data_IF_566462332380
#
_entry.id   IF_566462332380
#
_cell.length_a   1.000
_cell.length_b   1.000
_cell.length_c   1.000
_cell.angle_alpha   90.00
_cell.angle_beta   90.00
_cell.angle_gamma   90.00
#
_symmetry.space_group_name_H-M   'P 1'
#
loop_
_entity.id
_entity.type
_entity.pdbx_description
1 polymer ?
#
# COMPACT_ATOMS: atom_id res chain seq x y z
N UNK A 1 58.59 -38.39 67.29
CA UNK A 1 59.65 -37.15 66.92
C UNK A 1 58.97 -35.87 67.11
N UNK A 2 59.50 -35.29 67.69
CA UNK A 2 59.08 -33.89 67.92
C UNK A 2 59.19 -32.48 66.87
N UNK A 3 58.64 -32.06 66.29
CA UNK A 3 58.76 -30.66 67.41
C UNK A 3 57.12 -29.72 67.24
N UNK A 4 57.00 -28.09 67.94
CA UNK A 4 56.37 -27.64 67.85
C UNK A 4 56.26 -25.97 67.25
N UNK A 5 55.48 -25.58 66.94
CA UNK A 5 54.85 -23.98 67.49
C UNK A 5 55.21 -23.05 66.46
N UNK A 6 54.65 -21.52 66.01
CA UNK A 6 54.10 -21.26 66.58
C UNK A 6 52.82 -20.44 65.27
N UNK A 7 51.69 -19.60 66.14
CA UNK A 7 50.89 -18.83 65.42
C UNK A 7 51.15 -17.07 65.09
N UNK A 8 51.58 -16.86 64.20
CA UNK A 8 51.47 -15.00 64.18
C UNK A 8 50.39 -14.07 63.81
N UNK A 9 50.08 -13.24 64.54
CA UNK A 9 49.99 -11.94 64.30
C UNK A 9 48.50 -11.68 62.80
N UNK A 10 47.58 -11.03 63.25
CA UNK A 10 46.60 -10.59 61.99
C UNK A 10 47.22 -8.75 62.25
N UNK A 11 47.45 -8.45 60.98
CA UNK A 11 47.68 -6.93 60.70
C UNK A 11 46.49 -6.46 60.32
N UNK A 12 45.85 -5.14 60.89
CA UNK A 12 44.83 -3.75 60.08
C UNK A 12 44.68 -3.08 59.47
N UNK A 13 43.84 -2.49 59.05
CA UNK A 13 43.77 -1.40 57.70
C UNK A 13 44.18 -0.85 57.94
N UNK A 14 44.96 0.44 56.91
CA UNK A 14 45.29 1.53 56.96
C UNK A 14 44.34 2.15 56.35
N UNK A 15 43.94 3.40 57.19
CA UNK A 15 42.94 4.13 56.38
C UNK A 15 44.08 5.20 55.40
N UNK A 16 43.54 5.97 54.29
CA UNK A 16 44.06 6.56 53.46
C UNK A 16 44.32 8.12 53.91
N UNK A 17 45.44 8.62 53.77
CA UNK A 17 45.66 9.96 53.93
C UNK A 17 44.96 11.13 53.45
N UNK A 18 44.61 12.33 53.62
CA UNK A 18 43.92 13.69 53.26
C UNK A 18 44.51 14.58 52.44
N UNK A 19 44.41 14.00 50.83
CA UNK A 19 44.46 14.93 49.64
C UNK A 19 45.07 14.05 48.57
N UNK A 20 43.55 14.19 47.90
CA UNK A 20 43.18 13.85 46.00
C UNK A 20 42.31 14.66 45.96
N UNK A 21 42.27 14.98 43.94
CA UNK A 21 41.25 15.31 44.00
C UNK A 21 39.78 14.92 43.28
N UNK A 22 38.91 15.76 43.26
CA UNK A 22 37.66 14.92 42.82
C UNK A 22 37.38 14.37 41.78
N UNK A 23 38.81 14.55 41.06
CA UNK A 23 38.41 13.73 39.47
C UNK A 23 39.20 12.29 39.23
N UNK A 24 39.33 11.85 40.65
CA UNK A 24 39.84 10.21 40.48
C UNK A 24 38.67 8.98 40.85
N UNK A 25 37.75 9.45 41.13
CA UNK A 25 36.54 8.44 41.15
C UNK A 25 35.78 7.70 40.37
N UNK A 26 36.29 7.69 39.02
CA UNK A 26 35.23 6.66 37.95
C UNK A 26 36.04 6.25 36.98
N UNK A 27 36.55 5.30 37.22
CA UNK A 27 37.74 4.48 36.29
C UNK A 27 38.16 3.02 37.23
N UNK A 28 37.65 2.25 36.67
CA UNK A 28 38.38 0.73 37.19
C UNK A 28 37.69 -0.51 36.83
N UNK A 29 38.28 -0.60 35.30
CA UNK A 29 37.87 -2.07 34.91
C UNK A 29 38.87 -2.53 34.10
N UNK A 30 39.63 -3.48 34.84
CA UNK A 30 40.44 -4.80 34.47
C UNK A 30 41.03 -4.88 35.44
N UNK A 31 41.26 -6.86 35.39
CA UNK A 31 40.84 -7.74 36.36
C UNK A 31 42.64 -8.44 37.00
N UNK A 32 42.49 -8.67 38.40
CA UNK A 32 43.22 -10.17 38.52
C UNK A 32 42.32 -10.93 39.72
N UNK A 33 42.77 -12.30 39.16
CA UNK A 33 42.94 -13.36 40.70
C UNK A 33 41.43 -13.38 41.92
N UNK A 34 40.25 -14.10 41.22
CA UNK A 34 39.77 -14.57 42.14
C UNK A 34 38.97 -15.87 40.82
N UNK A 35 39.09 -17.36 41.72
CA UNK A 35 38.80 -18.88 40.99
C UNK A 35 37.88 -19.25 42.40
N UNK A 36 36.84 -19.70 42.19
CA UNK A 36 36.26 -20.88 41.09
C UNK A 36 34.73 -20.59 41.31
N UNK A 37 33.74 -21.36 40.16
CA UNK A 37 32.35 -21.81 39.33
C UNK A 37 31.62 -20.29 39.13
N UNK A 38 32.04 -20.49 37.71
CA UNK A 38 30.95 -19.71 36.72
C UNK A 38 29.78 -19.94 37.09
N UNK A 39 28.96 -19.16 37.61
CA UNK A 39 27.54 -19.22 37.15
C UNK A 39 27.19 -19.23 35.65
N UNK A 40 27.24 -19.97 35.12
CA UNK A 40 26.63 -20.24 33.54
C UNK A 40 25.82 -18.99 32.87
N UNK A 41 26.13 -18.30 32.79
CA UNK A 41 25.46 -17.07 32.06
C UNK A 41 24.26 -17.28 30.67
N UNK A 42 23.70 -17.94 31.12
CA UNK A 42 22.33 -18.57 30.11
C UNK A 42 21.74 -17.40 29.82
N UNK A 43 22.15 -15.60 29.92
CA UNK A 43 21.46 -14.63 29.26
C UNK A 43 22.55 -14.38 28.53
N UNK A 44 23.43 -14.34 28.77
CA UNK A 44 24.46 -13.55 27.85
C UNK A 44 24.61 -14.85 26.38
N UNK A 45 24.71 -16.25 26.76
CA UNK A 45 24.38 -17.38 25.74
C UNK A 45 23.34 -16.76 24.77
N UNK A 46 21.88 -16.63 25.73
CA UNK A 46 21.01 -17.05 24.42
C UNK A 46 20.77 -15.33 24.03
N UNK A 47 21.46 -14.07 24.33
CA UNK A 47 21.91 -12.93 23.45
C UNK A 47 22.66 -13.08 22.07
N UNK A 48 24.01 -14.20 22.51
CA UNK A 48 24.68 -14.29 21.31
C UNK A 48 24.18 -15.10 20.58
N UNK A 49 23.47 -16.15 21.10
CA UNK A 49 22.69 -17.31 19.83
C UNK A 49 21.56 -16.36 19.34
N UNK A 50 20.85 -15.65 20.03
CA UNK A 50 19.55 -14.71 19.16
C UNK A 50 20.15 -13.69 18.31
N UNK A 51 21.35 -13.01 18.74
CA UNK A 51 22.15 -11.78 17.81
C UNK A 51 22.89 -13.07 16.59
N UNK A 52 23.26 -14.59 16.58
CA UNK A 52 23.46 -15.28 15.83
C UNK A 52 22.55 -15.22 14.64
N UNK A 53 20.92 -16.16 15.09
CA UNK A 53 20.07 -16.22 14.57
C UNK A 53 19.78 -14.82 13.46
N UNK A 54 20.16 -13.72 14.20
CA UNK A 54 19.27 -12.68 13.81
C UNK A 54 20.48 -12.15 12.71
N UNK A 55 22.24 -12.12 12.64
CA UNK A 55 22.31 -12.55 11.26
C UNK A 55 22.45 -13.37 10.58
N UNK A 56 22.10 -14.47 10.48
CA UNK A 56 22.08 -16.00 9.38
C UNK A 56 20.65 -15.27 9.01
N UNK A 57 19.84 -14.88 9.87
CA UNK A 57 17.95 -14.03 9.26
C UNK A 57 18.11 -13.18 8.07
N UNK A 58 19.12 -12.10 8.67
CA UNK A 58 19.73 -11.19 7.67
C UNK A 58 19.91 -11.24 6.26
N UNK A 59 21.13 -12.30 6.14
CA UNK A 59 22.10 -12.69 5.35
C UNK A 59 21.00 -13.63 4.23
N UNK A 60 20.25 -14.74 4.80
CA UNK A 60 19.50 -15.41 3.89
C UNK A 60 17.83 -14.65 3.33
N UNK A 61 17.40 -13.31 3.90
CA UNK A 61 16.60 -12.48 3.84
C UNK A 61 17.16 -11.79 2.32
N UNK A 62 18.48 -11.18 2.44
CA UNK A 62 19.37 -10.71 1.40
C UNK A 62 19.82 -11.45 0.48
N UNK A 63 19.75 -12.26 0.59
CA UNK A 63 20.25 -13.23 -0.78
C UNK A 63 18.61 -13.70 -1.28
N UNK A 64 17.70 -13.73 -0.43
CA UNK A 64 16.12 -13.85 -1.13
C UNK A 64 15.90 -13.13 -1.76
N UNK A 65 15.66 -11.68 -1.30
CA UNK A 65 15.96 -10.66 -2.11
C UNK A 65 16.45 -10.56 -3.39
N UNK A 66 18.05 -10.81 -3.75
CA UNK A 66 18.70 -10.69 -4.34
C UNK A 66 18.37 -11.29 -5.65
N UNK A 67 18.01 -12.92 -5.86
CA UNK A 67 17.22 -13.75 -6.27
C UNK A 67 16.30 -13.13 -6.97
N UNK A 68 15.03 -12.64 -6.08
CA UNK A 68 13.58 -12.22 -6.30
C UNK A 68 14.18 -11.35 -7.82
N UNK A 69 15.28 -9.91 -7.43
CA UNK A 69 15.79 -8.90 -8.83
C UNK A 69 16.16 -9.65 -9.52
N UNK A 70 17.28 -10.56 -9.56
CA UNK A 70 17.59 -11.10 -10.53
C UNK A 70 16.40 -11.89 -11.86
N UNK A 71 15.54 -12.69 -10.97
CA UNK A 71 14.32 -13.16 -11.83
C UNK A 71 13.12 -12.33 -12.38
N UNK A 72 13.05 -11.11 -11.48
CA UNK A 72 12.49 -9.89 -12.60
C UNK A 72 13.36 -9.33 -13.08
N UNK A 73 14.79 -9.26 -13.30
CA UNK A 73 15.87 -8.55 -14.18
C UNK A 73 15.73 -9.56 -15.30
N UNK A 74 15.78 -10.65 -15.71
CA UNK A 74 15.61 -11.66 -16.53
C UNK A 74 14.54 -11.91 -17.32
N UNK A 75 13.13 -11.33 -16.38
CA UNK A 75 11.73 -11.20 -16.98
C UNK A 75 11.50 -10.15 -17.91
N UNK A 76 12.22 -8.97 -17.45
CA UNK A 76 12.23 -7.80 -18.65
C UNK A 76 13.02 -8.24 -19.65
N UNK A 77 13.90 -8.37 -19.48
CA UNK A 77 14.79 -8.85 -20.41
C UNK A 77 14.40 -9.65 -21.90
N UNK A 78 13.66 -11.00 -20.99
CA UNK A 78 12.73 -11.70 -21.85
C UNK A 78 12.26 -10.96 -22.65
N UNK A 79 11.28 -10.45 -22.04
CA UNK A 79 9.73 -9.02 -22.69
C UNK A 79 10.50 -8.46 -23.46
N UNK A 80 11.63 -7.74 -23.40
CA UNK A 80 12.35 -6.41 -24.55
C UNK A 80 12.57 -7.78 -25.63
N UNK A 81 13.38 -8.58 -25.38
CA UNK A 81 13.59 -9.38 -26.35
C UNK A 81 12.41 -9.99 -27.49
N UNK A 82 11.48 -9.93 -27.11
CA UNK A 82 9.95 -10.75 -27.86
C UNK A 82 9.60 -9.50 -27.97
N UNK A 83 9.99 -8.05 -27.69
CA UNK A 83 9.25 -7.17 -28.22
C UNK A 83 10.01 -6.42 -29.85
N UNK A 84 11.37 -6.54 -29.30
CA UNK A 84 12.46 -6.44 -30.78
C UNK A 84 12.19 -7.24 -31.72
N UNK A 85 12.01 -8.69 -31.24
CA UNK A 85 11.83 -9.81 -32.62
C UNK A 85 10.08 -9.84 -32.94
N UNK A 86 9.21 -8.85 -32.89
CA UNK A 86 7.79 -8.36 -32.85
C UNK A 86 8.05 -7.33 -33.87
N UNK A 87 8.90 -6.24 -33.24
CA UNK A 87 9.23 -5.43 -34.15
C UNK A 87 9.47 -5.44 -35.35
N UNK A 88 10.93 -6.18 -35.84
CA UNK A 88 11.84 -6.51 -37.05
C UNK A 88 10.73 -7.56 -37.83
N UNK A 89 9.62 -8.42 -37.42
CA UNK A 89 8.94 -9.14 -38.09
C UNK A 89 7.95 -8.36 -38.84
N UNK A 90 7.46 -7.19 -38.13
CA UNK A 90 6.55 -6.21 -38.52
C UNK A 90 7.43 -5.05 -39.39
N UNK A 91 8.46 -4.86 -39.50
CA UNK A 91 9.12 -4.10 -40.42
C UNK A 91 9.49 -4.82 -41.53
N UNK A 92 9.83 -6.03 -41.29
CA UNK A 92 9.75 -7.07 -42.45
C UNK A 92 8.70 -7.51 -43.44
N UNK A 93 7.09 -7.36 -42.84
CA UNK A 93 6.07 -7.76 -43.15
C UNK A 93 5.59 -6.32 -43.82
N UNK A 94 5.97 -4.83 -43.23
CA UNK A 94 5.64 -3.97 -44.17
C UNK A 94 6.72 -3.36 -45.08
N UNK A 95 7.83 -3.89 -45.11
CA UNK A 95 8.38 -4.02 -46.60
C UNK A 95 8.38 -5.07 -47.78
N UNK A 96 7.59 -6.22 -47.71
CA UNK A 96 6.76 -7.23 -48.27
C UNK A 96 6.05 -6.62 -48.90
N UNK A 97 4.93 -5.70 -48.36
CA UNK A 97 3.87 -5.10 -48.54
C UNK A 97 3.91 -3.78 -49.65
N UNK A 98 4.94 -3.06 -49.26
CA UNK A 98 5.40 -2.13 -49.80
C UNK A 98 5.98 -2.39 -51.11
N UNK A 99 7.05 -3.67 -51.70
CA UNK A 99 7.45 -4.30 -52.73
C UNK A 99 6.33 -4.65 -53.66
N UNK A 100 5.30 -5.67 -52.72
CA UNK A 100 4.11 -5.82 -53.64
C UNK A 100 3.52 -4.69 -54.30
N UNK A 101 3.18 -3.58 -53.62
CA UNK A 101 2.32 -2.83 -54.49
C UNK A 101 3.07 -1.86 -55.46
N UNK A 102 4.16 -1.47 -55.48
CA UNK A 102 5.22 -1.04 -56.58
C UNK A 102 5.37 -1.58 -57.96
N UNK A 103 4.41 -2.67 -58.02
CA UNK A 103 4.34 -3.65 -59.25
C UNK A 103 3.00 -3.91 -60.43
N UNK A 104 2.16 -2.87 -59.92
CA UNK A 104 0.81 -3.22 -60.66
C UNK A 104 0.48 -2.23 -61.33
N UNK A 105 0.89 -1.74 -62.06
CA UNK A 105 0.93 -0.85 -63.51
C UNK A 105 2.16 -1.06 -64.71
N UNK A 106 1.62 -1.81 -65.28
CA UNK A 106 2.06 -2.07 -67.19
C UNK A 106 1.69 -3.42 -67.50
N UNK A 107 1.06 -2.88 -68.60
CA UNK A 107 0.94 -3.62 -70.35
C UNK A 107 0.70 -5.09 -70.52
N UNK A 108 -0.36 -5.51 -71.63
CA UNK A 108 -0.81 -6.68 -72.06
C UNK A 108 0.58 -7.18 -73.22
N UNK A 109 0.84 -8.47 -73.45
CA UNK A 109 0.72 -9.22 -74.70
C UNK A 109 1.91 -10.47 -74.77
N UNK A 110 1.07 -11.49 -75.42
CA UNK A 110 1.40 -12.56 -76.25
C UNK A 110 2.28 -13.50 -75.30
N UNK A 111 2.72 -15.08 -75.90
CA UNK A 111 2.75 -15.95 -75.48
C UNK A 111 4.14 -16.92 -76.71
N UNK A 112 4.91 -17.78 -76.54
CA UNK A 112 4.83 -18.51 -75.46
C UNK A 112 6.37 -19.63 -75.61
N UNK A 113 6.87 -20.83 -75.46
CA UNK A 113 7.86 -21.95 -75.36
C UNK A 113 8.41 -22.18 -74.41
N UNK A 114 9.17 -23.23 -74.29
CA UNK A 114 10.33 -23.75 -73.61
C UNK A 114 10.21 -24.43 -72.21
N UNK A 115 10.89 -25.69 -72.48
CA UNK A 115 10.88 -26.68 -71.38
C UNK A 115 12.00 -26.90 -70.78
N UNK A 116 12.51 -27.19 -69.46
CA UNK A 116 13.02 -28.31 -68.92
C UNK A 116 12.93 -28.44 -67.16
N UNK A 117 14.12 -29.30 -66.43
CA UNK A 117 13.36 -30.05 -65.39
C UNK A 117 14.48 -30.96 -64.91
N UNK A 118 14.95 -31.20 -63.57
CA UNK A 118 13.93 -31.48 -62.24
C UNK A 118 14.77 -31.17 -61.05
N UNK A 119 15.49 -31.59 -59.94
CA UNK A 119 14.76 -31.39 -58.58
C UNK A 119 16.03 -31.38 -57.18
N UNK A 120 15.99 -31.13 -56.25
CA UNK A 120 14.98 -31.99 -55.36
C UNK A 120 14.64 -30.95 -53.96
N UNK A 121 13.78 -31.36 -53.08
CA UNK A 121 13.46 -31.65 -51.62
C UNK A 121 14.07 -30.59 -50.74
N UNK A 122 13.25 -29.72 -50.05
CA UNK A 122 12.29 -30.30 -48.71
C UNK A 122 11.26 -29.28 -48.45
N UNK A 123 9.94 -29.10 -47.95
CA UNK A 123 9.19 -30.24 -47.97
C UNK A 123 7.90 -30.11 -46.35
N UNK A 124 6.90 -29.85 -46.23
CA UNK A 124 5.84 -29.64 -45.25
C UNK A 124 5.58 -30.62 -44.32
N UNK A 125 4.94 -30.50 -43.43
CA UNK A 125 4.19 -31.30 -42.36
C UNK A 125 2.90 -31.27 -42.96
N UNK A 126 2.12 -32.70 -42.82
CA UNK A 126 0.77 -33.22 -42.98
C UNK A 126 -0.17 -32.34 -42.16
N UNK A 127 -0.82 -31.30 -42.59
CA UNK A 127 -2.34 -30.83 -42.02
C UNK A 127 -3.12 -30.63 -42.47
N UNK A 128 -2.92 -29.78 -43.85
CA UNK A 128 -3.79 -28.83 -44.22
C UNK A 128 -3.58 -28.74 -46.05
N UNK A 129 -3.57 -30.55 -46.06
CA UNK A 129 -3.26 -30.21 -48.11
C UNK A 129 -4.99 -30.70 -48.51
N UNK A 130 -6.01 -31.33 -47.79
CA UNK A 130 -7.50 -31.68 -48.00
C UNK A 130 -8.48 -30.18 -47.81
N UNK A 131 -8.78 -29.68 -49.33
CA UNK A 131 -10.21 -29.18 -49.53
C UNK A 131 -11.25 -29.57 -48.82
N UNK A 132 -11.86 -28.89 -47.72
CA UNK A 132 -13.41 -29.14 -47.26
C UNK A 132 -14.48 -29.79 -48.16
N UNK A 133 -14.39 -30.74 -47.60
CA UNK A 133 -15.77 -31.62 -48.60
C UNK A 133 -17.59 -30.56 -48.18
N UNK A 134 -17.71 -29.76 -48.58
CA UNK A 134 -19.00 -29.16 -48.19
C UNK A 134 -20.41 -30.16 -48.71
N UNK A 135 -20.73 -31.48 -49.33
CA UNK A 135 -21.42 -32.41 -49.82
C UNK A 135 -21.94 -33.06 -48.87
N UNK A 136 -21.43 -32.73 -47.50
CA UNK A 136 -21.61 -33.43 -46.31
C UNK A 136 -23.00 -32.46 -45.31
N UNK A 137 -23.16 -31.17 -45.51
CA UNK A 137 -23.86 -30.36 -44.88
C UNK A 137 -25.94 -31.03 -45.29
N UNK A 138 -25.96 -31.37 -46.21
CA UNK A 138 -27.02 -31.93 -46.76
C UNK A 138 -27.68 -33.38 -46.46
N UNK A 139 -27.66 -33.53 -44.98
CA UNK A 139 -28.67 -35.15 -44.30
C UNK A 139 -29.93 -34.73 -45.05
N UNK A 140 -30.79 -35.55 -45.36
CA UNK A 140 -32.15 -35.56 -45.32
C UNK A 140 -32.69 -35.82 -43.91
N UNK A 141 -33.73 -34.83 -43.78
CA UNK A 141 -34.48 -34.45 -42.46
C UNK A 141 -35.50 -35.85 -41.92
N UNK A 142 -35.12 -36.07 -40.66
CA UNK A 142 -35.92 -37.26 -40.57
C UNK A 142 -37.23 -37.10 -39.81
N UNK A 143 -38.55 -37.62 -39.95
CA UNK A 143 -39.63 -37.15 -39.80
C UNK A 143 -40.00 -36.70 -38.39
N UNK A 144 -40.51 -35.67 -37.69
CA UNK A 144 -41.06 -35.44 -35.92
C UNK A 144 -41.39 -36.18 -35.07
N UNK A 145 -41.18 -36.43 -33.84
CA UNK A 145 -41.70 -36.98 -32.65
C UNK A 145 -42.57 -36.43 -32.43
N UNK A 146 -44.27 -37.06 -32.14
CA UNK A 146 -45.59 -36.45 -31.83
C UNK A 146 -45.21 -35.76 -30.61
N UNK A 147 -45.79 -34.85 -30.85
CA UNK A 147 -46.28 -34.14 -29.33
C UNK A 147 -45.19 -33.54 -28.43
N UNK A 148 -44.74 -32.30 -29.40
CA UNK A 148 -43.40 -31.15 -28.37
C UNK A 148 -44.62 -30.47 -27.95
N UNK A 149 -44.70 -30.06 -26.45
CA UNK A 149 -45.22 -29.07 -25.83
C UNK A 149 -45.20 -27.33 -26.81
N UNK A 150 -45.33 -26.73 -26.75
CA UNK A 150 -45.28 -25.04 -27.23
C UNK A 150 -44.29 -24.93 -26.43
N UNK A 151 -43.33 -23.74 -27.25
CA UNK A 151 -42.22 -22.82 -26.78
C UNK A 151 -42.68 -22.21 -25.18
N UNK A 152 -42.15 -22.86 -23.84
CA UNK A 152 -42.51 -21.57 -23.25
C UNK A 152 -42.25 -19.94 -23.62
N UNK A 153 -42.66 -19.19 -22.69
CA UNK A 153 -42.80 -17.54 -22.70
C UNK A 153 -41.47 -17.06 -22.13
N UNK A 154 -40.67 -16.08 -23.23
CA UNK A 154 -39.51 -15.93 -22.15
C UNK A 154 -39.32 -14.80 -20.90
N UNK A 155 -38.65 -15.36 -19.78
CA UNK A 155 -39.15 -15.12 -18.22
C UNK A 155 -39.16 -13.38 -18.08
N UNK A 156 -39.19 -12.75 -19.39
CA UNK A 156 -38.78 -11.18 -19.22
C UNK A 156 -40.73 -10.85 -19.71
N UNK A 157 -41.27 -11.76 -20.60
CA UNK A 157 -42.64 -11.64 -21.06
C UNK A 157 -43.51 -11.55 -19.77
N UNK A 158 -44.68 -10.61 -19.14
CA UNK A 158 -45.76 -11.22 -18.57
C UNK A 158 -47.09 -11.62 -19.25
N UNK A 159 -47.78 -12.55 -18.94
CA UNK A 159 -48.81 -12.88 -20.13
C UNK A 159 -49.89 -11.58 -20.26
N UNK A 160 -49.79 -10.60 -19.31
CA UNK A 160 -50.53 -9.33 -19.77
C UNK A 160 -50.12 -8.04 -20.52
N UNK A 161 -48.41 -8.16 -21.14
CA UNK A 161 -48.20 -7.43 -21.78
C UNK A 161 -48.21 -6.95 -23.34
N UNK A 162 -48.71 -5.84 -24.06
CA UNK A 162 -48.47 -5.95 -24.90
C UNK A 162 -47.33 -5.37 -25.93
N UNK A 163 -47.05 -6.03 -27.03
CA UNK A 163 -46.02 -5.01 -27.71
C UNK A 163 -45.72 -3.70 -27.83
N UNK A 164 -46.62 -3.23 -27.33
CA UNK A 164 -46.78 -1.20 -27.53
C UNK A 164 -45.95 -1.24 -25.71
N UNK A 165 -46.35 -2.24 -24.80
CA UNK A 165 -45.88 -1.64 -23.27
C UNK A 165 -44.14 -2.76 -23.38
N UNK A 166 -44.12 -3.51 -24.26
CA UNK A 166 -42.62 -4.19 -24.59
C UNK A 166 -41.53 -2.95 -24.85
N UNK A 167 -42.31 -2.34 -26.11
CA UNK A 167 -41.36 -1.32 -27.05
C UNK A 167 -41.52 -0.13 -26.06
N UNK A 168 -42.32 0.32 -24.91
CA UNK A 168 -42.01 1.33 -24.58
C UNK A 168 -41.15 1.01 -23.05
N UNK A 169 -41.10 0.21 -22.32
CA UNK A 169 -40.22 -0.29 -20.95
C UNK A 169 -38.83 -0.03 -21.97
N UNK A 170 -38.78 -0.55 -23.57
CA UNK A 170 -37.33 -0.71 -24.29
C UNK A 170 -36.49 0.47 -24.39
N UNK A 171 -37.66 1.55 -24.58
CA UNK A 171 -37.50 2.86 -24.95
C UNK A 171 -36.78 3.52 -23.44
N UNK A 172 -37.93 3.39 -22.64
CA UNK A 172 -37.43 4.11 -21.34
C UNK A 172 -36.34 3.37 -20.54
N UNK A 173 -35.81 2.23 -21.08
CA UNK A 173 -34.41 1.36 -20.32
C UNK A 173 -32.91 2.79 -21.24
N UNK A 174 -33.41 2.06 -22.46
CA UNK A 174 -32.79 3.25 -23.64
C UNK A 174 -32.64 4.45 -23.33
N UNK A 175 -33.79 5.69 -23.22
CA UNK A 175 -33.48 6.61 -22.53
C UNK A 175 -33.10 7.05 -20.98
N UNK A 176 -33.00 6.16 -19.98
CA UNK A 176 -32.06 5.83 -19.06
C UNK A 176 -30.59 5.78 -19.16
N UNK A 177 -30.84 4.63 -19.67
CA UNK A 177 -29.20 4.13 -19.82
C UNK A 177 -28.28 6.00 -21.10
N UNK A 178 -29.08 5.97 -21.46
CA UNK A 178 -28.61 7.40 -22.38
C UNK A 178 -28.68 8.59 -21.25
N UNK A 179 -29.50 8.81 -20.78
CA UNK A 179 -29.33 10.36 -19.86
C UNK A 179 -28.21 9.90 -18.24
N UNK A 180 -28.25 8.76 -17.92
CA UNK A 180 -27.31 8.12 -16.91
C UNK A 180 -25.74 8.16 -17.88
N UNK A 181 -25.70 7.70 -19.23
CA UNK A 181 -24.45 7.88 -19.90
C UNK A 181 -24.21 9.50 -20.30
N UNK A 182 -25.30 10.53 -20.14
CA UNK A 182 -24.78 11.62 -20.17
C UNK A 182 -24.79 12.93 -18.72
N UNK A 183 -25.71 11.95 -18.02
CA UNK A 183 -24.80 12.70 -16.97
C UNK A 183 -23.88 11.84 -16.17
N UNK A 184 -22.81 10.83 -16.56
CA UNK A 184 -22.13 10.29 -16.16
C UNK A 184 -20.84 11.39 -16.56
N UNK A 185 -20.62 11.97 -18.22
CA UNK A 185 -19.73 11.98 -18.73
C UNK A 185 -19.61 13.73 -18.15
N UNK A 186 -21.16 14.58 -17.55
CA UNK A 186 -20.57 15.96 -17.12
C UNK A 186 -20.49 15.78 -15.41
N UNK A 187 -20.50 14.50 -15.03
CA UNK A 187 -19.47 14.36 -13.44
C UNK A 187 -18.52 13.20 -13.21
N UNK A 188 -17.87 13.49 -14.57
CA UNK A 188 -16.38 12.26 -14.79
C UNK A 188 -15.39 13.24 -14.99
N UNK A 189 -15.48 14.41 -14.31
CA UNK A 189 -13.86 15.12 -14.58
C UNK A 189 -13.29 14.46 -13.67
N UNK A 190 -11.96 13.90 -13.71
CA UNK A 190 -11.23 13.17 -13.13
C UNK A 190 -10.62 13.87 -11.75
N UNK A 191 -10.96 13.53 -10.68
CA UNK A 191 -10.38 13.82 -9.25
C UNK A 191 -9.03 13.82 -9.17
N UNK A 192 -8.49 15.26 -8.50
CA UNK A 192 -6.85 15.67 -7.91
C UNK A 192 -6.90 15.58 -6.74
N UNK A 193 -6.67 14.04 -6.26
CA UNK A 193 -6.38 13.75 -4.42
C UNK A 193 -4.82 14.30 -4.08
N UNK A 194 -4.65 15.10 -3.40
CA UNK A 194 -3.35 15.25 -2.59
C UNK A 194 -2.86 13.84 -1.96
N UNK A 195 -1.94 13.34 -2.30
CA UNK A 195 -1.07 12.48 -1.06
C UNK A 195 -0.19 13.44 -0.18
N UNK A 196 -0.09 13.77 1.46
CA UNK A 196 1.08 14.21 2.03
C UNK A 196 1.97 13.66 1.57
N UNK A 197 3.72 13.81 1.51
CA UNK A 197 4.95 13.45 1.54
C UNK A 197 5.62 13.21 2.46
N UNK A 198 6.32 12.15 2.49
CA UNK A 198 7.06 11.35 3.26
C UNK A 198 8.17 12.15 3.59
N UNK A 199 8.83 12.58 4.61
CA UNK A 199 10.52 13.24 4.43
C UNK A 199 11.01 11.80 4.62
N UNK A 200 12.13 11.99 4.09
CA UNK A 200 13.74 11.28 4.52
C UNK A 200 14.71 11.86 5.03
N UNK A 201 14.94 11.99 6.20
CA UNK A 201 16.31 12.88 7.15
C UNK A 201 17.62 12.26 6.50
N UNK A 202 18.28 12.98 6.49
CA UNK A 202 19.67 12.59 5.32
C UNK A 202 20.58 12.07 6.89
N UNK A 203 21.41 11.34 6.74
CA UNK A 203 21.97 9.92 7.52
C UNK A 203 23.32 10.95 7.91
N UNK A 204 23.66 10.81 8.99
CA UNK A 204 24.70 11.63 8.98
C UNK A 204 26.29 11.09 8.70
N UNK A 205 26.81 11.89 8.19
CA UNK A 205 28.41 11.26 7.20
C UNK A 205 27.97 11.21 5.69
N UNK A 206 26.85 10.21 5.27
CA UNK A 206 26.07 9.52 3.87
C UNK A 206 26.53 10.33 2.67
N UNK A 207 26.90 9.72 1.91
CA UNK A 207 26.91 10.65 0.44
C UNK A 207 25.88 9.93 -0.84
N UNK A 208 25.52 10.95 -1.57
CA UNK A 208 24.78 10.47 -2.49
C UNK A 208 23.32 11.35 -2.00
N UNK A 209 21.89 10.27 -2.27
CA UNK A 209 20.83 9.91 -1.80
C UNK A 209 20.53 10.58 -0.77
N UNK A 210 21.29 9.35 0.46
CA UNK A 210 20.80 9.35 1.80
C UNK A 210 21.39 10.41 2.72
N UNK A 211 22.43 11.46 2.23
CA UNK A 211 23.09 12.85 2.53
C UNK A 211 21.99 13.88 2.28
N UNK A 212 20.93 13.70 2.03
CA UNK A 212 20.13 14.90 1.40
C UNK A 212 18.70 14.52 2.33
N UNK A 213 17.59 15.74 2.51
CA UNK A 213 16.36 15.34 2.85
C UNK A 213 15.55 15.22 1.48
N UNK A 214 14.75 14.32 1.42
CA UNK A 214 14.37 13.57 0.37
C UNK A 214 12.60 13.44 0.84
N UNK A 215 11.57 14.31 -0.22
CA UNK A 215 10.58 13.78 -0.31
C UNK A 215 9.96 12.69 -1.25
N UNK A 216 8.93 11.83 -0.58
CA UNK A 216 8.61 11.12 -1.34
C UNK A 216 7.24 10.37 -1.00
N UNK A 217 6.56 9.93 -2.05
CA UNK A 217 5.50 9.11 -1.87
C UNK A 217 5.66 7.52 -1.84
N UNK A 218 4.70 6.46 -0.99
CA UNK A 218 4.82 5.11 -1.64
C UNK A 218 3.92 4.94 -2.58
N UNK A 219 4.51 3.73 -2.84
CA UNK A 219 3.88 3.17 -3.98
C UNK A 219 2.46 2.74 -3.80
N UNK A 220 2.38 1.78 -2.91
CA UNK A 220 0.97 1.14 -2.44
C UNK A 220 0.08 2.30 -2.43
N UNK A 221 -0.24 3.11 -1.65
CA UNK A 221 -0.97 4.07 -1.28
C UNK A 221 -0.97 5.21 -2.63
N UNK A 222 -0.50 5.26 -3.83
CA UNK A 222 -0.18 5.69 -4.90
C UNK A 222 -1.26 4.81 -5.73
N UNK A 223 -1.00 3.75 -5.82
CA UNK A 223 -1.53 2.65 -6.66
C UNK A 223 -3.21 1.91 -6.14
N UNK A 224 -3.56 2.39 -4.85
CA UNK A 224 -4.94 2.12 -4.00
C UNK A 224 -5.25 3.21 -4.04
N UNK A 225 -5.24 4.91 -4.32
CA UNK A 225 -6.14 5.86 -4.68
C UNK A 225 -6.13 5.79 -6.44
N UNK A 226 -5.24 5.26 -7.29
CA UNK A 226 -5.24 5.15 -8.66
C UNK A 226 -5.91 3.99 -9.61
N UNK A 227 -6.10 3.35 -8.14
CA UNK A 227 -7.23 2.32 -8.89
C UNK A 227 -8.70 2.71 -9.46
N UNK A 228 -8.75 4.16 -8.71
CA UNK A 228 -10.11 4.31 -9.67
C UNK A 228 -9.53 5.64 -10.19
N UNK A 229 -10.86 5.97 -11.15
CA UNK A 229 -10.37 7.39 -11.86
C UNK A 229 -10.08 8.98 -11.23
N UNK A 230 -8.62 9.04 -10.86
CA UNK A 230 -7.86 9.56 -9.67
C UNK A 230 -6.66 10.38 -10.44
N UNK A 231 -6.06 11.74 -10.52
CA UNK A 231 -5.15 11.56 -10.50
C UNK A 231 -4.42 12.37 -9.12
N UNK A 232 -3.42 11.34 -8.52
CA UNK A 232 -2.64 11.51 -7.59
C UNK A 232 -1.43 13.09 -7.39
N UNK A 233 -1.49 13.59 -6.80
CA UNK A 233 -0.34 14.66 -6.58
C UNK A 233 0.28 14.43 -5.50
N UNK A 234 1.71 14.03 -5.26
CA UNK A 234 2.36 14.59 -3.95
C UNK A 234 2.48 15.84 -3.69
N UNK A 235 1.78 16.01 -2.48
CA UNK A 235 1.76 17.59 -1.59
C UNK A 235 2.98 17.37 -1.13
N UNK A 236 4.53 18.43 -1.39
CA UNK A 236 5.91 18.68 -0.74
C UNK A 236 5.62 19.37 0.06
N UNK A 237 6.38 19.09 1.13
CA UNK A 237 6.31 20.40 2.41
C UNK A 237 7.16 21.35 1.69
N UNK A 238 6.20 22.72 2.04
CA UNK A 238 6.92 24.22 1.68
C UNK A 238 7.76 24.41 2.81
N UNK A 239 8.70 24.32 2.89
CA UNK A 239 9.94 24.26 3.76
C UNK A 239 10.75 26.07 3.19
N UNK A 240 10.43 27.26 4.39
CA UNK A 240 10.52 28.31 3.95
C UNK A 240 12.08 28.62 4.46
N UNK A 241 12.99 27.52 4.55
CA UNK A 241 14.24 27.61 5.00
C UNK A 241 15.49 26.87 3.90
N UNK A 242 15.12 26.27 2.61
CA UNK A 242 15.47 26.19 1.26
C UNK A 242 16.27 27.11 0.95
N UNK A 243 17.31 27.14 0.62
CA UNK A 243 18.22 27.69 -0.54
C UNK A 243 17.84 28.72 -1.67
N UNK A 244 16.52 27.99 -1.59
CA UNK A 244 15.55 28.71 -3.04
C UNK A 244 14.77 29.64 -2.45
N UNK A 245 14.30 30.30 -3.24
CA UNK A 245 13.23 31.51 -2.58
C UNK A 245 12.12 30.95 -2.35
N UNK A 246 11.45 31.36 -1.14
CA UNK A 246 10.43 30.76 -0.94
C UNK A 246 9.48 31.29 -1.37
N UNK A 247 8.34 30.06 -1.73
CA UNK A 247 7.31 30.39 -2.97
C UNK A 247 5.88 30.82 -2.39
N UNK A 248 5.26 31.79 -3.20
CA UNK A 248 4.25 32.60 -2.42
C UNK A 248 3.02 31.46 -2.37
N UNK A 249 2.94 30.26 -2.46
CA UNK A 249 2.10 29.06 -2.24
C UNK A 249 2.30 28.53 -0.99
N UNK A 250 0.82 28.54 -0.47
CA UNK A 250 1.00 28.30 0.84
C UNK A 250 0.00 26.96 0.55
N UNK A 251 0.06 26.27 1.87
CA UNK A 251 -0.81 24.91 1.90
C UNK A 251 -2.27 24.86 1.26
N UNK A 252 -3.23 26.35 2.02
CA UNK A 252 -4.28 26.41 1.65
C UNK A 252 -4.49 26.66 -0.22
N UNK A 253 -3.09 26.77 -1.06
CA UNK A 253 -3.55 26.85 -2.22
C UNK A 253 -3.65 25.33 -3.07
N UNK A 254 -2.92 24.52 -2.05
CA UNK A 254 -3.25 22.76 -2.56
C UNK A 254 -5.13 22.62 -2.03
N UNK A 255 -5.68 23.09 -1.50
CA UNK A 255 -6.55 23.07 -0.90
C UNK A 255 -7.47 23.63 -1.60
N UNK A 256 -7.66 24.50 -2.59
CA UNK A 256 -8.10 25.21 -3.46
C UNK A 256 -8.11 24.58 -4.81
N UNK A 257 -6.83 23.64 -5.11
CA UNK A 257 -6.36 23.17 -6.22
C UNK A 257 -6.97 21.71 -6.47
N UNK A 258 -7.17 20.66 -5.38
CA UNK A 258 -7.22 19.55 -4.79
C UNK A 258 -8.80 19.66 -4.51
N UNK A 259 -9.19 17.89 -4.81
CA UNK A 259 -10.42 17.83 -4.40
C UNK A 259 -10.93 17.08 -2.68
N UNK A 260 -9.48 16.55 -2.43
CA UNK A 260 -9.41 15.43 -1.33
C UNK A 260 -7.92 15.53 -0.48
N UNK A 261 -7.64 15.11 0.44
CA UNK A 261 -6.46 14.87 1.17
C UNK A 261 -6.49 13.44 1.62
N UNK A 262 -5.05 12.74 1.53
CA UNK A 262 -4.81 11.30 1.80
C UNK A 262 -3.47 11.93 2.83
N UNK A 263 -3.62 11.42 3.97
CA UNK A 263 -2.98 11.36 5.06
C UNK A 263 -2.05 10.08 5.15
N UNK A 264 -0.79 9.38 4.41
CA UNK A 264 -0.34 8.23 3.89
C UNK A 264 0.66 8.21 5.63
N UNK A 265 1.00 6.63 6.34
CA UNK A 265 1.59 6.08 6.49
C UNK A 265 2.83 6.83 6.99
N UNK A 266 3.56 5.56 8.09
CA UNK A 266 5.68 5.97 8.21
C UNK A 266 5.66 6.56 9.11
N UNK A 267 7.07 7.07 9.57
CA UNK A 267 7.29 7.33 11.11
C UNK A 267 6.68 7.85 12.03
N UNK A 268 6.73 7.86 13.35
CA UNK A 268 5.93 8.06 14.41
C UNK A 268 5.42 9.99 14.11
N UNK A 269 4.49 9.94 14.83
CA UNK A 269 4.41 11.15 15.35
C UNK A 269 5.35 11.53 16.43
N UNK A 270 5.58 12.71 16.41
CA UNK A 270 6.46 13.14 17.64
C UNK A 270 5.27 13.75 19.01
N UNK A 271 6.13 13.21 20.16
CA UNK A 271 5.54 13.54 21.02
C UNK A 271 5.36 14.62 21.54
N UNK A 272 6.05 15.62 21.21
CA UNK A 272 6.01 16.91 20.68
C UNK A 272 5.45 17.76 20.20
N UNK A 273 4.48 17.21 19.65
CA UNK A 273 3.07 17.39 18.89
C UNK A 273 1.56 17.28 19.28
N UNK A 274 1.65 16.22 20.78
CA UNK A 274 0.68 16.23 21.65
C UNK A 274 0.53 15.89 22.89
N UNK A 275 2.03 15.64 23.40
CA UNK A 275 2.13 16.20 24.73
C UNK A 275 3.69 16.91 25.37
N UNK A 276 3.37 17.35 26.75
CA UNK A 276 4.89 18.07 26.68
C UNK A 276 5.38 17.57 27.39
N UNK A 277 5.96 15.89 27.05
CA UNK A 277 6.95 15.05 27.89
C UNK A 277 7.83 14.74 27.31
N UNK A 278 9.01 14.61 27.80
CA UNK A 278 9.94 14.05 27.58
C UNK A 278 9.88 13.69 26.55
N UNK A 279 10.50 13.39 25.46
CA UNK A 279 10.96 11.93 24.20
C UNK A 279 11.46 11.33 24.39
N UNK A 280 11.24 9.74 24.31
CA UNK A 280 12.13 8.81 24.35
C UNK A 280 13.10 8.79 23.01
N UNK A 281 13.99 8.68 23.53
CA UNK A 281 15.55 8.78 22.75
C UNK A 281 15.29 7.79 21.36
N UNK A 282 14.66 6.73 21.85
CA UNK A 282 14.02 5.26 20.47
C UNK A 282 12.94 5.69 19.62
N UNK A 283 12.12 6.61 20.22
CA UNK A 283 11.12 7.24 19.58
C UNK A 283 10.79 8.55 19.39
N UNK A 284 12.07 9.45 19.12
CA UNK A 284 11.69 10.76 18.69
C UNK A 284 10.18 11.04 17.89
N UNK A 285 9.84 10.21 16.89
CA UNK A 285 8.91 10.79 15.65
C UNK A 285 9.54 11.44 14.96
N UNK A 286 8.53 12.46 13.85
CA UNK A 286 8.89 13.30 12.76
C UNK A 286 8.44 14.49 12.84
N UNK A 287 8.65 15.23 13.81
CA UNK A 287 8.02 16.81 13.97
C UNK A 287 8.24 17.60 13.01
N UNK A 288 9.15 17.79 12.19
CA UNK A 288 8.96 18.67 10.92
C UNK A 288 7.91 18.09 9.76
N UNK A 289 7.09 16.77 9.45
CA UNK A 289 6.30 16.42 9.07
C UNK A 289 5.34 16.58 9.68
N UNK A 290 5.08 16.69 11.08
CA UNK A 290 3.92 16.80 11.66
C UNK A 290 3.39 17.90 11.84
N UNK A 291 4.27 18.98 11.86
CA UNK A 291 4.16 20.54 11.55
C UNK A 291 3.32 21.01 10.31
N UNK A 292 3.73 19.96 9.10
CA UNK A 292 3.66 20.28 8.13
C UNK A 292 2.12 19.30 7.53
N UNK A 293 2.11 18.44 8.20
CA UNK A 293 0.75 17.32 7.67
C UNK A 293 -0.62 18.32 8.40
N UNK A 294 -0.13 18.71 9.87
CA UNK A 294 -1.17 19.40 10.59
C UNK A 294 -1.97 20.58 10.08
N UNK A 295 -0.39 21.22 9.66
CA UNK A 295 -0.97 22.84 9.17
C UNK A 295 -1.86 22.51 7.71
N UNK A 296 -1.12 21.25 6.92
CA UNK A 296 -2.11 20.77 5.37
C UNK A 296 -3.12 20.59 5.84
N UNK A 297 -3.84 19.74 6.92
CA UNK A 297 -5.12 18.77 7.41
C UNK A 297 -6.23 20.13 7.87
N UNK A 298 -5.40 20.82 8.51
CA UNK A 298 -6.61 21.84 8.97
C UNK A 298 -6.71 22.98 7.66
N UNK A 299 -5.85 23.10 6.82
CA UNK A 299 -6.08 24.01 5.80
C UNK A 299 -7.19 22.68 4.49
N UNK A 300 -7.08 21.96 4.59
CA UNK A 300 -8.19 20.80 3.68
C UNK A 300 -9.61 20.91 4.71
N UNK A 301 -9.55 21.07 6.07
CA UNK A 301 -10.96 20.81 6.77
C UNK A 301 -11.40 22.05 6.95
N UNK A 302 -11.11 23.04 7.23
CA UNK A 302 -11.40 24.57 7.08
C UNK A 302 -11.79 24.85 5.50
N UNK A 303 -11.32 24.37 4.32
CA UNK A 303 -11.74 24.15 2.79
C UNK A 303 -12.67 23.18 2.73
N UNK A 304 -13.21 22.69 3.74
CA UNK A 304 -14.71 21.54 3.56
C UNK A 304 -14.30 20.51 2.54
N UNK A 305 -13.00 19.99 2.49
CA UNK A 305 -12.53 19.23 1.68
C UNK A 305 -12.53 17.76 2.48
N UNK A 306 -12.63 16.30 1.72
CA UNK A 306 -12.28 15.47 2.65
C UNK A 306 -10.88 14.90 2.80
N UNK A 307 -10.90 14.34 4.35
CA UNK A 307 -9.60 14.08 4.36
C UNK A 307 -9.78 12.58 4.94
N UNK A 308 -8.22 11.59 4.53
CA UNK A 308 -8.31 10.16 4.79
C UNK A 308 -7.05 10.27 5.34
N UNK A 309 -7.14 9.56 6.43
CA UNK A 309 -5.78 9.17 6.95
C UNK A 309 -5.41 7.69 7.20
N UNK A 310 -4.83 7.19 6.62
CA UNK A 310 -4.28 5.91 7.10
C UNK A 310 -2.79 5.76 7.80
N UNK A 311 -2.88 4.50 8.76
CA UNK A 311 -1.86 4.52 10.35
C UNK A 311 -1.23 5.82 10.92
N UNK A 312 -0.72 6.12 10.63
CA UNK A 312 -0.10 7.33 10.80
C UNK A 312 -0.84 8.28 10.88
N UNK A 313 -1.29 8.47 9.46
CA UNK A 313 -2.65 9.78 9.30
C UNK A 313 -3.60 9.41 9.99
N UNK A 314 -4.22 8.61 10.91
CA UNK A 314 -5.05 9.01 11.78
C UNK A 314 -5.09 9.15 13.01
N UNK A 315 -3.63 8.58 13.48
CA UNK A 315 -2.81 9.23 14.62
C UNK A 315 -2.94 10.97 14.56
N UNK A 316 -2.47 10.94 13.07
CA UNK A 316 -2.16 12.90 13.59
C UNK A 316 -3.65 13.50 13.07
N UNK A 317 -4.39 12.64 12.59
CA UNK A 317 -6.09 13.37 12.81
C UNK A 317 -6.37 13.34 14.34
N UNK A 318 -5.84 12.29 15.52
CA UNK A 318 -6.67 12.69 16.61
C UNK A 318 -5.65 13.42 17.19
N UNK A 319 -4.17 13.93 16.77
CA UNK A 319 -3.69 14.91 17.48
C UNK A 319 -3.97 16.19 17.23
N UNK A 320 -4.34 16.67 15.89
CA UNK A 320 -4.93 17.78 15.28
C UNK A 320 -6.45 18.25 15.71
N UNK A 321 -7.32 17.09 16.63
CA UNK A 321 -8.02 17.86 17.28
C UNK A 321 -7.69 18.24 18.44
N UNK A 322 -6.53 17.90 19.88
CA UNK A 322 -6.29 17.84 20.79
C UNK A 322 -6.35 16.52 21.50
N UNK A 323 -5.79 15.28 20.68
CA UNK A 323 -6.13 13.69 21.45
C UNK A 323 -4.71 13.95 21.40
N UNK A 324 -4.53 12.73 22.18
CA UNK A 324 -3.01 11.93 22.70
C UNK A 324 -2.71 10.93 22.36
N UNK A 325 -1.67 9.94 21.94
CA UNK A 325 -1.38 8.96 21.30
C UNK A 325 -0.90 8.08 22.37
N UNK A 326 -0.30 7.13 22.76
CA UNK A 326 0.14 5.74 23.53
C UNK A 326 1.65 6.22 22.42
N UNK A 327 3.04 6.14 23.23
CA UNK A 327 4.33 6.40 22.57
C UNK A 327 4.89 4.96 22.04
N UNK A 328 4.09 4.14 22.82
CA UNK A 328 4.40 2.76 22.58
C UNK A 328 3.36 1.62 23.04
N UNK A 329 2.73 0.69 22.26
CA UNK A 329 1.57 -0.16 23.00
C UNK A 329 2.10 -0.71 23.90
N UNK A 330 3.35 -1.70 23.60
CA UNK A 330 3.97 -2.65 24.24
C UNK A 330 4.34 -2.23 25.47
N UNK A 331 4.90 -1.16 25.44
CA UNK A 331 5.30 -0.35 27.25
C UNK A 331 4.33 0.27 27.63
N UNK A 332 3.45 1.18 27.26
CA UNK A 332 2.44 1.43 27.56
C UNK A 332 0.60 1.14 28.22
N UNK A 333 0.98 0.06 27.54
CA UNK A 333 -0.45 -0.81 27.44
C UNK A 333 -0.10 -2.21 27.66
N UNK A 334 0.46 -3.06 28.42
CA UNK A 334 0.88 -4.56 28.54
C UNK A 334 0.22 -5.20 28.82
N UNK A 335 -1.06 -5.20 28.74
CA UNK A 335 -2.35 -6.30 28.25
C UNK A 335 -2.85 -5.64 27.07
N UNK A 336 -2.22 -5.23 26.01
CA UNK A 336 -2.51 -5.06 24.89
C UNK A 336 -2.27 -6.16 23.84
N UNK A 337 -2.55 -6.40 22.41
CA UNK A 337 -2.09 -7.16 21.65
C UNK A 337 -0.66 -7.20 20.73
N UNK A 338 -0.57 -7.68 20.49
CA UNK A 338 0.85 -6.95 19.18
C UNK A 338 -0.16 -6.54 17.99
N UNK A 339 0.89 -5.73 17.65
CA UNK A 339 0.34 -4.33 16.65
C UNK A 339 1.25 -4.44 15.63
N UNK A 340 2.56 -4.61 16.20
CA UNK A 340 3.75 -5.07 14.47
C UNK A 340 4.30 -6.05 15.65
N UNK A 341 4.82 -7.18 14.42
CA UNK A 341 6.27 -8.07 14.45
C UNK A 341 7.11 -7.86 13.33
N UNK A 342 7.61 -8.52 13.47
CA UNK A 342 8.53 -9.40 12.19
C UNK A 342 7.85 -9.82 10.90
N UNK A 343 6.54 -10.29 11.53
CA UNK A 343 5.74 -10.33 9.96
C UNK A 343 4.99 -9.39 9.29
N UNK A 344 5.49 -8.11 9.71
CA UNK A 344 5.37 -6.92 9.75
C UNK A 344 4.24 -6.74 8.38
N UNK A 345 3.72 -6.67 7.03
CA UNK A 345 2.80 -6.57 6.54
C UNK A 345 2.02 -7.88 5.99
N UNK A 346 2.25 -8.68 6.70
CA UNK A 346 0.93 -10.40 7.09
C UNK A 346 0.82 -10.27 8.41
N UNK A 347 1.44 -9.23 9.46
CA UNK A 347 0.66 -9.41 10.85
C UNK A 347 -0.93 -9.10 10.51
N UNK A 348 -2.10 -9.72 11.48
CA UNK A 348 -3.24 -9.29 11.43
C UNK A 348 -3.96 -9.65 12.79
N UNK A 349 -5.29 -8.89 12.72
CA UNK A 349 -5.73 -9.02 13.67
C UNK A 349 -7.19 -8.43 13.64
N UNK A 350 -7.94 -9.12 14.87
CA UNK A 350 -9.93 -8.45 14.37
C UNK A 350 -10.19 -7.37 14.89
N UNK A 351 -10.72 -6.53 14.34
CA UNK A 351 -11.34 -5.42 14.80
C UNK A 351 -13.01 -5.12 14.86
N UNK A 352 -13.87 -4.43 15.35
CA UNK A 352 -14.71 -4.23 15.90
C UNK A 352 -15.46 -2.84 15.23
N UNK A 353 -16.10 -2.86 15.07
CA UNK A 353 -17.08 -1.74 15.12
C UNK A 353 -18.35 -1.75 16.24
N UNK A 354 -18.10 -0.06 17.02
CA UNK A 354 -18.70 -0.13 17.90
C UNK A 354 -20.51 0.33 17.59
N UNK A 355 -21.22 0.35 18.78
CA UNK A 355 -22.52 0.66 18.12
C UNK A 355 -22.99 2.26 18.04
N UNK A 356 -23.03 2.89 17.10
CA UNK A 356 -23.27 3.92 16.65
C UNK A 356 -21.99 4.16 15.92
N UNK A 357 -20.88 3.55 15.78
CA UNK A 357 -20.04 3.85 14.06
C UNK A 357 -21.06 3.91 13.01
N UNK A 358 -20.36 4.89 12.09
CA UNK A 358 -20.81 5.30 11.10
C UNK A 358 -20.00 4.34 9.69
N UNK A 359 -18.87 3.81 10.06
CA UNK A 359 -18.33 3.39 9.14
C UNK A 359 -19.07 1.80 8.91
N UNK A 360 -20.44 1.07 9.87
CA UNK A 360 -20.95 -0.17 9.36
C UNK A 360 -21.90 0.31 8.18
N UNK A 361 -21.92 1.48 8.03
CA UNK A 361 -23.02 2.07 6.66
C UNK A 361 -22.04 1.67 5.58
N UNK A 362 -20.85 1.50 5.45
CA UNK A 362 -20.12 1.58 4.27
C UNK A 362 -19.85 -0.22 4.15
N UNK A 363 -19.95 -0.68 5.63
CA UNK A 363 -19.37 -2.45 5.45
C UNK A 363 -20.43 -3.35 6.46
N UNK A 364 -21.64 -2.85 5.04
CA UNK A 364 -22.92 -3.91 5.34
C UNK A 364 -22.76 -5.41 5.88
N UNK A 365 -23.38 -5.60 7.14
CA UNK A 365 -23.57 -6.58 7.72
C UNK A 365 -22.07 -7.22 8.64
N UNK A 366 -21.19 -6.23 8.54
CA UNK A 366 -19.89 -6.34 9.21
C UNK A 366 -19.90 -5.74 10.80
N UNK A 367 -19.81 -6.56 11.96
CA UNK A 367 -19.87 -6.17 13.01
C UNK A 367 -18.24 -6.47 14.08
N UNK A 368 -17.77 -7.39 13.03
CA UNK A 368 -16.14 -7.50 13.19
C UNK A 368 -15.89 -7.80 11.64
N UNK A 369 -14.12 -7.82 11.74
CA UNK A 369 -13.63 -7.52 10.51
C UNK A 369 -12.12 -8.36 11.05
N UNK A 370 -11.36 -8.62 9.74
CA UNK A 370 -10.08 -8.69 9.69
C UNK A 370 -8.97 -7.54 9.37
N UNK A 371 -8.07 -7.29 10.04
CA UNK A 371 -7.01 -6.13 9.10
C UNK A 371 -5.56 -6.53 9.20
N UNK A 372 -5.13 -5.84 8.87
CA UNK A 372 -3.48 -5.76 8.89
C UNK A 372 -2.87 -4.95 10.16
N UNK A 373 -2.04 -4.44 10.71
CA UNK A 373 -1.61 -4.06 11.71
C UNK A 373 -0.16 -4.01 11.61
N UNK A 374 0.60 -2.87 11.54
CA UNK A 374 1.85 -2.61 11.61
C UNK A 374 2.17 -1.19 12.57
N UNK A 375 1.67 -1.13 13.67
CA UNK A 375 1.88 0.06 14.29
C UNK A 375 2.73 -0.19 16.22
N UNK A 376 3.09 0.73 16.12
CA UNK A 376 3.25 0.46 17.68
C UNK A 376 2.51 1.69 18.40
N UNK A 377 2.81 2.77 18.05
CA UNK A 377 1.85 3.93 18.01
C UNK A 377 0.33 3.57 18.13
N UNK A 378 -0.80 4.09 18.95
CA UNK A 378 -2.33 3.95 18.77
C UNK A 378 -2.92 5.18 19.45
N UNK A 379 -4.19 5.93 19.40
CA UNK A 379 -4.86 6.70 20.02
C UNK A 379 -4.76 6.18 21.59
N UNK A 380 -4.39 7.59 22.33
CA UNK A 380 -4.77 7.22 24.02
C UNK A 380 -5.78 7.83 24.44
N UNK A 381 -5.75 9.25 24.09
CA UNK A 381 -7.21 10.35 24.43
C UNK A 381 -7.71 10.58 23.38
N UNK A 382 -9.20 10.52 22.80
CA UNK A 382 -9.47 10.68 21.93
C UNK A 382 -9.66 12.66 21.76
N UNK A 383 -9.24 12.91 20.54
CA UNK A 383 -9.73 14.39 20.62
C UNK A 383 -10.80 15.02 20.07
N UNK A 384 -11.05 16.46 20.45
CA UNK A 384 -12.27 17.04 20.46
C UNK A 384 -13.41 16.42 19.31
N UNK A 385 -14.68 16.54 19.08
CA UNK A 385 -15.34 16.17 18.01
C UNK A 385 -14.97 14.76 17.28
N UNK A 386 -13.95 13.71 17.69
CA UNK A 386 -13.84 12.96 17.13
C UNK A 386 -14.86 11.92 17.78
N UNK A 387 -15.08 10.58 16.55
CA UNK A 387 -16.09 9.50 17.14
C UNK A 387 -14.88 8.41 17.14
N UNK A 388 -15.25 6.94 18.16
CA UNK A 388 -14.69 5.92 18.03
C UNK A 388 -15.24 4.95 16.68
N UNK A 389 -14.70 4.91 15.70
CA UNK A 389 -15.44 4.56 14.18
C UNK A 389 -14.91 2.75 14.29
N UNK A 390 -14.09 2.49 15.04
CA UNK A 390 -13.44 0.80 15.13
C UNK A 390 -12.27 1.01 15.66
N UNK A 391 -12.67 -0.72 17.03
CA UNK A 391 -11.95 -1.13 17.57
C UNK A 391 -10.89 -2.41 17.31
N UNK A 392 -9.60 -2.61 17.97
CA UNK A 392 -9.16 -3.89 18.34
C UNK A 392 -9.99 -4.86 18.99
N UNK A 393 -10.42 -6.07 18.55
CA UNK A 393 -11.41 -6.66 19.05
C UNK A 393 -10.89 -7.52 20.60
N UNK A 394 -9.45 -7.41 20.04
CA UNK A 394 -8.81 -8.61 21.45
C UNK A 394 -8.57 -7.34 22.92
N UNK A 395 -8.20 -5.86 22.61
CA UNK A 395 -7.62 -5.18 23.62
C UNK A 395 -8.29 -4.24 24.03
N UNK A 396 -9.38 -3.32 22.58
CA UNK A 396 -10.03 -1.99 22.75
C UNK A 396 -8.84 -0.96 22.33
N UNK A 397 -8.11 -1.30 22.04
CA UNK A 397 -7.47 -0.04 20.91
C UNK A 397 -7.72 0.48 20.00
N UNK A 398 -7.89 1.58 19.47
CA UNK A 398 -8.93 2.55 18.83
C UNK A 398 -7.95 2.24 17.61
N UNK A 399 -8.55 1.86 16.72
CA UNK A 399 -8.52 1.17 14.91
C UNK A 399 -9.13 2.15 13.96
N UNK A 400 -10.40 3.04 14.07
CA UNK A 400 -10.52 4.15 13.65
C UNK A 400 -11.26 5.20 13.86
N UNK A 401 -10.88 6.62 13.72
CA UNK A 401 -11.79 8.11 13.95
C UNK A 401 -12.73 8.64 13.02
N UNK A 402 -13.22 9.57 13.76
CA UNK A 402 -14.55 10.12 12.48
C UNK A 402 -14.37 11.28 13.15
N UNK A 403 -14.25 12.67 12.48
CA UNK A 403 -14.79 13.57 12.79
C UNK A 403 -16.00 14.22 12.80
N UNK A 404 -16.55 14.51 13.77
CA UNK A 404 -18.01 14.80 13.29
C UNK A 404 -18.68 15.98 12.67
N UNK A 405 -17.50 16.96 12.57
CA UNK A 405 -18.59 18.30 12.11
C UNK A 405 -17.89 18.55 10.41
N UNK A 406 -17.33 17.50 9.90
CA UNK A 406 -17.24 17.68 8.45
C UNK A 406 -17.54 16.32 7.97
N UNK A 407 -18.12 16.11 6.40
CA UNK A 407 -18.67 14.89 5.84
C UNK A 407 -17.96 13.66 5.66
N UNK A 408 -16.61 13.86 5.69
CA UNK A 408 -15.92 12.93 5.37
C UNK A 408 -14.21 13.63 6.06
N UNK A 409 -13.97 13.09 7.72
CA UNK A 409 -12.70 13.40 7.88
C UNK A 409 -11.96 11.97 8.80
N UNK A 410 -12.00 11.10 8.41
CA UNK A 410 -11.26 9.60 9.00
C UNK A 410 -10.44 9.42 8.87
N UNK A 411 -9.83 9.07 10.07
CA UNK A 411 -8.60 7.87 10.34
C UNK A 411 -9.07 6.75 10.07
N UNK A 412 -8.15 5.39 9.56
CA UNK A 412 -7.96 4.35 10.18
C UNK A 412 -6.46 3.91 10.22
N UNK A 413 -6.48 3.16 11.16
CA UNK A 413 -5.03 2.67 11.86
C UNK A 413 -4.52 1.30 10.98
N UNK A 414 -5.17 0.60 10.59
CA UNK A 414 -4.54 -0.30 9.62
C UNK A 414 -4.69 0.16 8.37
N UNK A 415 -3.66 -0.29 7.04
CA UNK A 415 -3.16 -0.16 5.92
C UNK A 415 -4.27 -0.96 4.53
N UNK A 416 -5.32 -0.27 4.17
CA UNK A 416 -6.04 -0.93 3.28
C UNK A 416 -5.11 -0.77 2.08
N UNK A 417 -4.04 -0.17 1.78
CA UNK A 417 -3.34 -0.07 0.28
C UNK A 417 -2.10 -1.80 0.53
N UNK A 418 -2.01 -2.14 1.42
CA UNK A 418 -1.34 -3.08 1.50
C UNK A 418 -1.82 -4.92 0.58
N UNK A 419 -3.59 -4.89 0.52
CA UNK A 419 -3.83 -5.96 0.03
C UNK A 419 -5.10 -5.81 -1.01
N UNK A 420 -5.53 -6.51 -1.28
CA UNK A 420 -6.19 -6.32 -2.93
C UNK A 420 -7.80 -6.30 -2.72
N UNK A 421 -8.86 -5.95 -2.65
CA UNK A 421 -10.16 -5.69 -2.75
C UNK A 421 -10.63 -7.42 -3.31
N UNK A 422 -11.83 -7.59 -2.45
CA UNK A 422 -12.15 -9.34 -2.87
C UNK A 422 -11.83 -9.95 -2.04
N UNK A 423 -10.32 -9.98 -1.82
CA UNK A 423 -9.99 -11.10 -0.76
C UNK A 423 -10.85 -11.56 0.56
N UNK A 424 -11.07 -13.01 0.51
CA UNK A 424 -11.73 -12.76 1.79
C UNK A 424 -11.58 -13.08 3.23
N UNK A 425 -10.02 -12.67 3.39
CA UNK A 425 -9.60 -12.83 4.73
C UNK A 425 -9.99 -11.38 5.55
N UNK A 426 -9.70 -10.47 4.26
CA UNK A 426 -9.02 -8.92 5.02
C UNK A 426 -10.61 -8.06 4.44
N UNK A 427 -10.41 -7.33 5.71
CA UNK A 427 -12.03 -5.94 5.67
C UNK A 427 -11.39 -5.54 3.75
N UNK A 428 -12.63 -5.90 3.10
CA UNK A 428 -12.41 -5.12 1.68
C UNK A 428 -12.76 -3.47 1.86
N UNK A 429 -12.00 -3.01 1.68
CA UNK A 429 -11.38 -1.23 2.24
C UNK A 429 -12.31 -0.87 0.97
N UNK A 430 -12.75 -1.24 -0.36
CA UNK A 430 -13.00 -0.09 -1.48
C UNK A 430 -14.08 0.28 -0.83
N UNK A 431 -15.10 0.22 0.01
CA UNK A 431 -15.93 0.99 0.35
C UNK A 431 -15.61 2.68 0.93
N UNK A 432 -14.35 2.03 1.27
CA UNK A 432 -13.86 3.38 2.37
C UNK A 432 -13.66 4.65 1.53
N UNK A 433 -12.38 4.41 0.46
CA UNK A 433 -12.09 4.70 -0.66
C UNK A 433 -13.27 5.49 -1.77
N UNK A 434 -14.04 4.48 -1.84
CA UNK A 434 -15.84 5.00 -2.74
C UNK A 434 -16.09 6.08 -1.89
N UNK A 435 -16.32 6.01 -0.58
CA UNK A 435 -16.81 6.57 0.25
C UNK A 435 -16.56 8.24 0.18
N UNK A 436 -14.89 8.23 0.45
CA UNK A 436 -14.11 9.52 0.16
C UNK A 436 -13.76 10.07 -1.12
N UNK A 437 -14.41 9.25 -2.30
CA UNK A 437 -13.77 9.90 -3.35
C UNK A 437 -15.38 10.63 -3.98
N UNK A 438 -16.35 9.76 -3.44
CA UNK A 438 -18.01 10.12 -3.64
C UNK A 438 -17.87 11.60 -2.79
N UNK A 439 -17.14 12.10 -2.14
CA UNK A 439 -16.89 13.46 -0.99
C UNK A 439 -16.32 14.12 -1.67
N UNK A 440 -15.36 14.15 -2.24
CA UNK A 440 -14.27 14.46 -2.93
C UNK A 440 -15.23 15.22 -4.25
N UNK A 441 -15.97 14.59 -4.42
CA UNK A 441 -16.65 15.08 -5.99
C UNK A 441 -18.03 15.72 -5.44
N UNK A 442 -18.52 15.77 -4.46
CA UNK A 442 -19.51 16.34 -3.89
C UNK A 442 -19.28 17.85 -3.04
N UNK A 443 -17.88 18.26 -2.64
CA UNK A 443 -17.27 19.08 -2.18
C UNK A 443 -16.30 20.05 -2.84
N UNK A 444 -16.63 19.79 -4.51
CA UNK A 444 -15.96 20.59 -5.30
C UNK A 444 -16.63 21.46 -6.05
N UNK A 445 -15.97 22.73 -5.01
CA UNK A 445 -16.21 24.20 -5.83
C UNK A 445 -15.06 24.52 -6.51
#
# INVERSE_FOLDING_TARGET
MNPTAPPEAAAAASAPGPKASATERASTDAPSSASNVEPVDTAQARRDDAQQAAREARASAASATAAQEASVRDKQRASTNTKASLAENLEAATEAEAASTANSQSAATDSPTGRTVPPPAVGMPPAFSDAPDFSKLNAPVAPPPEQAAAPAQPAYLKQSDSAWSVFGRIVAARARQIFDRAGQRITQRTLRIGVSARIFHPEPGAKGLRGKTLQYLEESIAHWVMSRDVLVFMIPTVGHQGMLHPSNIRLRDYAKHLDGLLLQGGADVSPQSYEERTTRPEWPGDRVRDMYELELLHEFVESGKPVLGVCRGCQLINVAFGGTLYGDIATDVPTAGIHVNEKYDQHRHSIRFPDGSTLVNMFPNQREAIVNSIHHQAVKTLGRDLNIEAVSASDGIIEAVRYRKSPFVVGVQWHPEFHRAGGAELLDCTPLLDTFLRVARETRF
#
